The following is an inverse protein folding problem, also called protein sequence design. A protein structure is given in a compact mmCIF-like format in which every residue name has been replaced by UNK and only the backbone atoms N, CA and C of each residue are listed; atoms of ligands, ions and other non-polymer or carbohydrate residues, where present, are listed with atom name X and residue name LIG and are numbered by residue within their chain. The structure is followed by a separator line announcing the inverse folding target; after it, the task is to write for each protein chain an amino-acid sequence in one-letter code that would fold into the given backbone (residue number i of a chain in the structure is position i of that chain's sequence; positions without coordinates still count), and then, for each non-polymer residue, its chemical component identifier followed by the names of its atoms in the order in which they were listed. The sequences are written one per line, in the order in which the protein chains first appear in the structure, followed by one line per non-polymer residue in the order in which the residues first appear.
data_IF_264440256351
#
_entry.id   IF_264440256351
#
_cell.length_a   1.000
_cell.length_b   1.000
_cell.length_c   1.000
_cell.angle_alpha   90.00
_cell.angle_beta   90.00
_cell.angle_gamma   90.00
#
_symmetry.space_group_name_H-M   'P 1'
#
loop_
_entity.id
_entity.type
_entity.pdbx_description
1 polymer ?
2 non-polymer ?
3 non-polymer ?
4 non-polymer ?
5 water ?
#
# COMPACT_ATOMS: atom_id res chain seq x y z
N UNK A 3 9.12 27.09 17.28
CA UNK A 3 8.60 28.23 16.46
C UNK A 3 8.21 27.87 15.03
N UNK A 4 9.19 27.77 14.15
CA UNK A 4 8.93 27.42 12.75
C UNK A 4 8.49 25.96 12.56
N UNK A 5 7.64 25.74 11.57
CA UNK A 5 7.16 24.40 11.27
C UNK A 5 7.40 24.07 9.79
N UNK A 6 7.62 22.78 9.52
CA UNK A 6 7.88 22.32 8.16
C UNK A 6 6.88 21.24 7.78
N UNK A 7 6.43 21.26 6.53
CA UNK A 7 5.42 20.31 6.10
C UNK A 7 5.43 20.04 4.59
N UNK A 8 5.24 18.78 4.22
CA UNK A 8 5.22 18.47 2.81
C UNK A 8 4.68 17.09 2.51
N UNK A 9 4.65 16.77 1.22
CA UNK A 9 4.17 15.47 0.76
C UNK A 9 5.35 14.70 0.15
N UNK A 10 5.35 13.39 0.39
CA UNK A 10 6.39 12.51 -0.15
C UNK A 10 5.68 11.34 -0.79
N UNK A 11 5.78 11.21 -2.12
CA UNK A 11 5.13 10.12 -2.82
C UNK A 11 6.06 8.91 -2.76
N UNK A 12 5.49 7.73 -2.58
CA UNK A 12 6.30 6.50 -2.54
C UNK A 12 5.82 5.74 -3.77
N UNK A 13 6.70 5.59 -4.76
CA UNK A 13 6.38 4.92 -6.00
C UNK A 13 7.37 3.81 -6.39
N UNK A 14 6.98 3.00 -7.37
CA UNK A 14 7.82 1.91 -7.84
C UNK A 14 6.91 0.89 -8.48
N UNK A 15 7.47 -0.15 -9.08
CA UNK A 15 6.66 -1.21 -9.69
C UNK A 15 6.03 -2.02 -8.55
N UNK A 16 5.15 -2.98 -8.89
CA UNK A 16 4.54 -3.76 -7.80
C UNK A 16 5.50 -4.69 -7.06
N UNK A 17 5.13 -4.99 -5.82
CA UNK A 17 5.86 -5.97 -5.00
C UNK A 17 7.26 -5.62 -4.52
N UNK A 18 7.64 -4.34 -4.58
CA UNK A 18 8.98 -3.94 -4.14
C UNK A 18 9.07 -3.61 -2.65
N UNK A 19 7.90 -3.40 -2.02
CA UNK A 19 7.86 -3.11 -0.60
C UNK A 19 7.44 -1.70 -0.22
N UNK A 20 6.74 -1.02 -1.12
CA UNK A 20 6.30 0.35 -0.86
C UNK A 20 5.40 0.46 0.37
N UNK A 21 4.39 -0.40 0.46
CA UNK A 21 3.49 -0.35 1.60
C UNK A 21 4.19 -0.80 2.88
N UNK A 22 5.10 -1.77 2.76
CA UNK A 22 5.85 -2.24 3.91
C UNK A 22 6.68 -1.07 4.43
N UNK A 23 7.28 -0.32 3.51
CA UNK A 23 8.13 0.79 3.90
C UNK A 23 7.30 1.86 4.62
N UNK A 24 6.12 2.17 4.08
CA UNK A 24 5.27 3.17 4.73
C UNK A 24 4.89 2.75 6.16
N UNK A 25 4.45 1.51 6.34
CA UNK A 25 4.08 1.02 7.69
C UNK A 25 5.25 1.15 8.66
N UNK A 26 6.46 0.84 8.18
CA UNK A 26 7.63 0.92 9.04
C UNK A 26 8.10 2.35 9.29
N UNK A 27 7.84 3.25 8.34
CA UNK A 27 8.21 4.66 8.53
C UNK A 27 7.27 5.25 9.59
N UNK A 28 6.03 4.81 9.58
CA UNK A 28 5.03 5.31 10.54
C UNK A 28 5.05 4.59 11.89
N UNK A 29 5.54 3.35 11.89
CA UNK A 29 5.60 2.57 13.11
C UNK A 29 4.25 1.93 13.43
N UNK A 30 3.32 1.96 12.48
CA UNK A 30 1.99 1.38 12.66
C UNK A 30 1.49 0.85 11.32
N UNK A 31 0.77 -0.27 11.35
CA UNK A 31 0.26 -0.84 10.11
C UNK A 31 -1.00 -0.15 9.59
N UNK A 32 -0.86 0.60 8.51
CA UNK A 32 -2.01 1.28 7.94
C UNK A 32 -2.27 0.79 6.52
N UNK A 33 -1.25 0.19 5.90
CA UNK A 33 -1.37 -0.26 4.53
C UNK A 33 -1.32 -1.78 4.36
N UNK A 34 -2.10 -2.32 3.40
CA UNK A 34 -2.13 -3.77 3.15
C UNK A 34 -0.81 -4.17 2.51
N UNK A 35 -0.38 -5.39 2.82
CA UNK A 35 0.86 -5.93 2.31
C UNK A 35 0.66 -7.38 1.89
N UNK A 36 1.23 -7.77 0.76
CA UNK A 36 1.11 -9.16 0.32
C UNK A 36 2.22 -9.52 -0.64
N UNK A 37 2.42 -10.82 -0.88
CA UNK A 37 3.47 -11.24 -1.80
C UNK A 37 2.99 -11.24 -3.25
N UNK A 38 1.75 -10.84 -3.46
CA UNK A 38 1.17 -10.78 -4.80
C UNK A 38 1.48 -9.42 -5.46
N UNK A 39 1.90 -9.45 -6.73
CA UNK A 39 2.27 -8.32 -7.60
C UNK A 39 1.20 -7.28 -7.96
N UNK A 40 0.24 -7.03 -7.07
CA UNK A 40 -0.77 -6.01 -7.31
C UNK A 40 -1.65 -5.87 -6.06
N UNK A 41 -1.05 -5.42 -4.98
CA UNK A 41 -1.78 -5.29 -3.73
C UNK A 41 -2.47 -3.92 -3.57
N UNK A 42 -1.68 -2.85 -3.55
CA UNK A 42 -2.25 -1.51 -3.39
C UNK A 42 -2.94 -1.09 -4.67
N UNK A 43 -4.14 -0.52 -4.54
CA UNK A 43 -4.92 -0.09 -5.71
C UNK A 43 -5.33 1.38 -5.66
N UNK A 44 -5.06 2.04 -4.54
CA UNK A 44 -5.45 3.43 -4.38
C UNK A 44 -4.44 4.15 -3.53
N UNK A 45 -4.26 5.45 -3.80
CA UNK A 45 -3.33 6.22 -2.98
C UNK A 45 -3.77 6.15 -1.53
N UNK A 46 -2.81 6.09 -0.61
CA UNK A 46 -3.14 6.05 0.81
C UNK A 46 -2.19 7.02 1.49
N UNK A 47 -2.75 7.98 2.24
CA UNK A 47 -1.92 8.94 2.96
C UNK A 47 -1.56 8.45 4.35
N UNK A 48 -0.26 8.54 4.67
CA UNK A 48 0.26 8.17 5.97
C UNK A 48 0.77 9.46 6.57
N UNK A 49 0.30 9.82 7.76
CA UNK A 49 0.70 11.09 8.36
C UNK A 49 1.74 10.95 9.45
N UNK A 50 2.94 11.45 9.18
CA UNK A 50 4.05 11.40 10.13
C UNK A 50 4.34 12.79 10.71
N UNK A 51 4.13 12.93 12.01
CA UNK A 51 4.41 14.22 12.65
C UNK A 51 5.50 14.02 13.67
N UNK A 52 6.60 14.73 13.53
CA UNK A 52 7.72 14.59 14.47
C UNK A 52 8.22 15.99 14.85
N UNK A 53 7.84 16.43 16.05
CA UNK A 53 8.24 17.75 16.51
C UNK A 53 7.54 18.83 15.72
N UNK A 54 8.31 19.72 15.10
CA UNK A 54 7.75 20.80 14.29
C UNK A 54 7.73 20.47 12.81
N UNK A 55 7.92 19.19 12.48
CA UNK A 55 7.92 18.79 11.07
C UNK A 55 6.92 17.69 10.78
N UNK A 56 6.28 17.79 9.62
CA UNK A 56 5.27 16.82 9.23
C UNK A 56 5.44 16.35 7.80
N UNK A 57 5.29 15.04 7.59
CA UNK A 57 5.37 14.52 6.24
C UNK A 57 4.08 13.78 5.97
N UNK A 58 3.45 14.05 4.84
CA UNK A 58 2.27 13.29 4.47
C UNK A 58 2.79 12.33 3.38
N UNK A 59 2.92 11.06 3.73
CA UNK A 59 3.38 10.07 2.77
C UNK A 59 2.23 9.62 1.90
N UNK A 60 2.49 9.41 0.62
CA UNK A 60 1.44 8.92 -0.25
C UNK A 60 1.86 7.58 -0.87
N UNK A 61 1.28 6.51 -0.34
CA UNK A 61 1.57 5.17 -0.85
C UNK A 61 0.80 5.11 -2.17
N UNK A 62 1.32 4.38 -3.15
CA UNK A 62 0.69 4.31 -4.44
C UNK A 62 0.68 2.91 -4.99
N UNK A 63 -0.18 2.65 -5.97
CA UNK A 63 -0.27 1.33 -6.60
C UNK A 63 1.03 1.13 -7.39
N UNK A 64 1.46 -0.11 -7.53
CA UNK A 64 2.66 -0.38 -8.32
C UNK A 64 2.42 0.01 -9.77
N UNK A 65 3.37 0.75 -10.35
CA UNK A 65 3.23 1.18 -11.74
C UNK A 65 3.31 -0.05 -12.65
N UNK A 66 2.35 -0.15 -13.57
CA UNK A 66 2.27 -1.27 -14.50
C UNK A 66 1.45 -0.85 -15.71
N UNK A 67 1.42 -1.69 -16.74
CA UNK A 67 0.62 -1.40 -17.94
C UNK A 67 -0.81 -1.86 -17.66
N UNK A 68 -1.76 -0.90 -17.56
CA UNK A 68 -3.17 -1.19 -17.28
C UNK A 68 -3.80 -2.21 -18.23
N UNK A 69 -4.56 -3.14 -17.66
CA UNK A 69 -5.22 -4.19 -18.44
C UNK A 69 -6.73 -4.02 -18.44
N UNK A 70 -7.24 -3.19 -17.56
CA UNK A 70 -8.67 -2.98 -17.49
C UNK A 70 -8.99 -1.71 -16.74
N UNK A 71 -10.28 -1.45 -16.57
CA UNK A 71 -10.75 -0.24 -15.90
C UNK A 71 -10.08 -0.02 -14.54
N UNK A 72 -9.94 -1.07 -13.74
CA UNK A 72 -9.29 -0.89 -12.43
C UNK A 72 -7.84 -0.47 -12.64
N UNK A 73 -7.16 -1.13 -13.58
CA UNK A 73 -5.77 -0.77 -13.84
C UNK A 73 -5.62 0.68 -14.27
N UNK A 74 -6.57 1.18 -15.04
CA UNK A 74 -6.53 2.57 -15.50
C UNK A 74 -6.68 3.53 -14.32
N UNK A 75 -7.57 3.19 -13.39
CA UNK A 75 -7.76 4.02 -12.20
C UNK A 75 -6.43 4.05 -11.43
N UNK A 76 -5.85 2.87 -11.22
CA UNK A 76 -4.59 2.74 -10.50
C UNK A 76 -3.48 3.57 -11.15
N UNK A 77 -3.40 3.51 -12.48
CA UNK A 77 -2.39 4.26 -13.21
C UNK A 77 -2.60 5.76 -12.96
N UNK A 78 -3.86 6.20 -13.00
CA UNK A 78 -4.18 7.60 -12.75
C UNK A 78 -3.78 7.97 -11.31
N UNK A 79 -3.92 7.04 -10.38
CA UNK A 79 -3.55 7.31 -9.00
C UNK A 79 -2.06 7.62 -8.85
N UNK A 80 -1.21 6.89 -9.57
CA UNK A 80 0.23 7.14 -9.51
C UNK A 80 0.54 8.50 -10.15
N UNK A 81 -0.07 8.76 -11.30
CA UNK A 81 0.15 10.01 -12.00
C UNK A 81 -0.22 11.21 -11.12
N UNK A 82 -1.36 11.13 -10.45
CA UNK A 82 -1.78 12.23 -9.60
C UNK A 82 -0.94 12.33 -8.33
N UNK A 83 -0.40 11.20 -7.87
CA UNK A 83 0.45 11.22 -6.68
C UNK A 83 1.71 12.03 -6.94
N UNK A 84 2.17 12.03 -8.19
CA UNK A 84 3.39 12.72 -8.55
C UNK A 84 3.21 14.17 -9.01
N UNK A 85 1.97 14.65 -9.04
CA UNK A 85 1.69 16.02 -9.48
C UNK A 85 2.26 17.14 -8.61
N UNK A 86 2.15 17.01 -7.29
CA UNK A 86 2.66 18.07 -6.42
C UNK A 86 3.21 17.58 -5.08
N UNK A 87 4.46 17.13 -5.10
CA UNK A 87 5.09 16.65 -3.87
C UNK A 87 6.38 17.39 -3.59
N UNK A 88 6.96 17.15 -2.42
CA UNK A 88 8.20 17.80 -2.04
C UNK A 88 9.39 16.85 -2.13
N UNK A 89 9.11 15.57 -2.35
CA UNK A 89 10.16 14.57 -2.51
C UNK A 89 9.49 13.28 -2.96
N UNK A 90 10.26 12.45 -3.66
CA UNK A 90 9.77 11.16 -4.13
C UNK A 90 10.71 10.06 -3.67
N UNK A 91 10.13 8.98 -3.17
CA UNK A 91 10.89 7.81 -2.75
C UNK A 91 10.56 6.76 -3.80
N UNK A 92 11.55 6.36 -4.57
CA UNK A 92 11.32 5.35 -5.59
C UNK A 92 11.89 4.06 -5.02
N UNK A 93 11.01 3.10 -4.75
CA UNK A 93 11.44 1.83 -4.18
C UNK A 93 11.69 0.77 -5.25
N UNK A 94 12.83 0.08 -5.14
CA UNK A 94 13.19 -0.99 -6.07
C UNK A 94 13.59 -2.21 -5.22
N UNK A 95 13.44 -3.39 -5.83
CA UNK A 95 13.74 -4.69 -5.23
C UNK A 95 15.19 -5.07 -5.57
N UNK A 96 16.08 -5.02 -4.58
CA UNK A 96 17.50 -5.34 -4.79
C UNK A 96 17.83 -6.79 -5.11
N UNK A 97 16.83 -7.68 -5.02
CA UNK A 97 17.03 -9.10 -5.29
C UNK A 97 17.29 -9.43 -6.76
N UNK A 98 16.95 -8.50 -7.64
CA UNK A 98 17.13 -8.72 -9.07
C UNK A 98 17.40 -7.41 -9.78
N UNK A 99 17.95 -7.48 -11.01
CA UNK A 99 18.24 -6.28 -11.82
C UNK A 99 16.91 -5.69 -12.28
N UNK A 100 16.92 -4.43 -12.74
CA UNK A 100 15.73 -3.72 -13.22
C UNK A 100 14.90 -4.48 -14.27
N UNK A 101 13.59 -4.46 -14.12
CA UNK A 101 12.71 -5.09 -15.10
C UNK A 101 12.09 -3.96 -15.90
N UNK A 102 11.39 -4.30 -17.00
CA UNK A 102 10.77 -3.24 -17.79
C UNK A 102 9.85 -2.37 -16.93
N UNK A 103 9.19 -2.97 -15.94
CA UNK A 103 8.31 -2.19 -15.07
C UNK A 103 9.10 -1.17 -14.28
N UNK A 104 10.32 -1.51 -13.87
CA UNK A 104 11.15 -0.54 -13.15
C UNK A 104 11.54 0.58 -14.12
N UNK A 105 11.84 0.24 -15.37
CA UNK A 105 12.21 1.25 -16.36
C UNK A 105 11.04 2.21 -16.59
N UNK A 106 9.83 1.69 -16.45
CA UNK A 106 8.62 2.47 -16.61
C UNK A 106 8.57 3.56 -15.52
N UNK A 107 8.99 3.22 -14.31
CA UNK A 107 9.01 4.18 -13.22
C UNK A 107 10.08 5.26 -13.45
N UNK A 108 11.27 4.84 -13.88
CA UNK A 108 12.34 5.80 -14.15
C UNK A 108 11.83 6.82 -15.17
N UNK A 109 11.12 6.33 -16.20
CA UNK A 109 10.56 7.22 -17.23
C UNK A 109 9.56 8.19 -16.63
N UNK A 110 8.73 7.70 -15.71
CA UNK A 110 7.72 8.55 -15.08
C UNK A 110 8.34 9.61 -14.17
N UNK A 111 9.56 9.37 -13.70
CA UNK A 111 10.19 10.34 -12.81
C UNK A 111 11.06 11.40 -13.51
N UNK A 112 11.42 11.17 -14.77
CA UNK A 112 12.26 12.11 -15.52
C UNK A 112 11.83 13.58 -15.39
N UNK A 113 10.54 13.87 -15.63
CA UNK A 113 10.10 15.27 -15.52
C UNK A 113 10.25 15.90 -14.13
N UNK A 114 10.48 15.08 -13.11
CA UNK A 114 10.65 15.62 -11.76
C UNK A 114 12.11 15.84 -11.40
N UNK A 115 13.02 15.27 -12.19
CA UNK A 115 14.45 15.42 -11.94
C UNK A 115 14.84 16.89 -11.92
N UNK A 116 15.53 17.29 -10.86
CA UNK A 116 15.94 18.68 -10.73
C UNK A 116 14.87 19.60 -10.16
N UNK A 117 13.64 19.09 -10.06
CA UNK A 117 12.54 19.89 -9.52
C UNK A 117 12.19 19.48 -8.10
N UNK A 118 12.25 18.18 -7.83
CA UNK A 118 11.95 17.65 -6.52
C UNK A 118 12.99 16.57 -6.18
N UNK A 119 13.43 16.50 -4.91
CA UNK A 119 14.42 15.46 -4.56
C UNK A 119 13.82 14.09 -4.87
N UNK A 120 14.66 13.19 -5.39
CA UNK A 120 14.25 11.84 -5.68
C UNK A 120 15.22 10.90 -4.94
N UNK A 121 14.68 10.05 -4.07
CA UNK A 121 15.53 9.13 -3.34
C UNK A 121 15.30 7.72 -3.89
N UNK A 122 16.35 7.11 -4.43
CA UNK A 122 16.24 5.77 -4.96
C UNK A 122 16.54 4.85 -3.77
N UNK A 123 15.50 4.19 -3.26
CA UNK A 123 15.65 3.31 -2.13
C UNK A 123 15.60 1.84 -2.54
N UNK A 124 16.77 1.20 -2.49
CA UNK A 124 16.83 -0.20 -2.83
C UNK A 124 16.34 -0.93 -1.59
N UNK A 125 15.33 -1.77 -1.77
CA UNK A 125 14.77 -2.51 -0.65
C UNK A 125 15.09 -4.01 -0.68
N UNK A 126 14.81 -4.68 0.43
CA UNK A 126 15.04 -6.12 0.60
C UNK A 126 16.53 -6.48 0.58
N UNK A 127 17.33 -5.57 1.11
CA UNK A 127 18.78 -5.79 1.20
C UNK A 127 19.05 -7.12 1.91
N UNK A 128 18.21 -7.45 2.88
CA UNK A 128 18.33 -8.67 3.67
C UNK A 128 18.26 -9.97 2.87
N UNK A 129 17.58 -9.94 1.72
CA UNK A 129 17.42 -11.13 0.92
C UNK A 129 18.05 -11.07 -0.46
N UNK A 130 18.80 -10.02 -0.72
CA UNK A 130 19.46 -9.84 -2.01
C UNK A 130 20.81 -10.52 -2.06
N UNK A 131 21.11 -11.21 -3.16
CA UNK A 131 22.40 -11.89 -3.29
C UNK A 131 23.44 -10.95 -3.88
N UNK A 132 23.03 -10.10 -4.82
CA UNK A 132 23.92 -9.14 -5.47
C UNK A 132 23.39 -7.69 -5.35
N UNK A 133 23.17 -7.19 -4.13
CA UNK A 133 22.66 -5.85 -3.82
C UNK A 133 23.38 -4.72 -4.55
N UNK A 134 24.71 -4.71 -4.46
CA UNK A 134 25.50 -3.66 -5.10
C UNK A 134 25.30 -3.61 -6.61
N UNK A 135 25.45 -4.77 -7.28
CA UNK A 135 25.28 -4.79 -8.72
C UNK A 135 23.89 -4.36 -9.13
N UNK A 136 22.89 -4.82 -8.38
CA UNK A 136 21.51 -4.46 -8.66
C UNK A 136 21.31 -2.95 -8.51
N UNK A 137 21.74 -2.43 -7.35
CA UNK A 137 21.59 -1.02 -7.06
C UNK A 137 22.25 -0.16 -8.14
N UNK A 138 23.42 -0.60 -8.63
CA UNK A 138 24.12 0.15 -9.67
C UNK A 138 23.30 0.24 -10.95
N UNK A 139 22.66 -0.87 -11.31
CA UNK A 139 21.85 -0.91 -12.51
C UNK A 139 20.61 -0.02 -12.36
N UNK A 140 20.01 -0.01 -11.17
CA UNK A 140 18.84 0.83 -10.95
C UNK A 140 19.22 2.31 -11.03
N UNK A 141 20.33 2.66 -10.38
CA UNK A 141 20.77 4.05 -10.37
C UNK A 141 21.05 4.59 -11.77
N UNK A 142 21.58 3.74 -12.65
CA UNK A 142 21.86 4.19 -14.01
C UNK A 142 20.60 4.62 -14.75
N UNK A 143 19.44 4.16 -14.27
CA UNK A 143 18.18 4.53 -14.90
C UNK A 143 17.75 5.96 -14.54
N UNK A 144 18.30 6.49 -13.45
CA UNK A 144 17.95 7.84 -12.99
C UNK A 144 19.12 8.31 -12.12
N UNK A 145 20.25 8.64 -12.75
CA UNK A 145 21.48 9.10 -12.10
C UNK A 145 21.30 10.19 -11.08
N UNK A 146 20.33 11.05 -11.31
CA UNK A 146 20.08 12.20 -10.44
C UNK A 146 19.51 11.85 -9.06
N UNK A 147 19.05 10.62 -8.87
CA UNK A 147 18.49 10.24 -7.57
C UNK A 147 19.58 9.96 -6.55
N UNK A 148 19.22 10.06 -5.28
CA UNK A 148 20.16 9.74 -4.22
C UNK A 148 19.90 8.26 -3.95
N UNK A 149 20.94 7.42 -4.09
CA UNK A 149 20.75 5.99 -3.85
C UNK A 149 21.05 5.56 -2.42
N UNK A 150 20.33 4.54 -1.97
CA UNK A 150 20.59 3.95 -0.66
C UNK A 150 20.02 2.53 -0.69
N UNK A 151 20.64 1.65 0.09
CA UNK A 151 20.19 0.27 0.18
C UNK A 151 19.75 -0.03 1.62
N UNK A 152 18.63 -0.71 1.77
CA UNK A 152 18.13 -1.06 3.09
C UNK A 152 17.08 -2.15 3.01
N UNK A 153 16.49 -2.46 4.16
CA UNK A 153 15.40 -3.42 4.24
C UNK A 153 14.35 -2.60 4.97
N UNK A 154 13.13 -2.59 4.44
CA UNK A 154 12.05 -1.83 5.04
C UNK A 154 11.74 -2.39 6.42
N UNK A 155 12.28 -3.57 6.70
CA UNK A 155 12.07 -4.24 8.00
C UNK A 155 13.14 -3.89 9.03
N UNK A 156 14.16 -3.14 8.61
CA UNK A 156 15.24 -2.75 9.51
C UNK A 156 14.94 -1.40 10.16
N UNK A 157 14.64 -1.43 11.45
CA UNK A 157 14.31 -0.23 12.21
C UNK A 157 15.33 0.91 12.06
N UNK A 158 16.60 0.59 12.21
CA UNK A 158 17.66 1.59 12.12
C UNK A 158 17.79 2.24 10.74
N UNK A 159 17.74 1.45 9.68
CA UNK A 159 17.86 2.03 8.34
C UNK A 159 16.63 2.85 7.98
N UNK A 160 15.46 2.40 8.40
CA UNK A 160 14.24 3.14 8.11
C UNK A 160 14.25 4.47 8.88
N UNK A 161 14.67 4.43 10.14
CA UNK A 161 14.74 5.64 10.95
C UNK A 161 15.67 6.66 10.29
N UNK A 162 16.73 6.15 9.68
CA UNK A 162 17.69 7.02 9.02
C UNK A 162 17.04 7.67 7.80
N UNK A 163 16.26 6.90 7.06
CA UNK A 163 15.57 7.42 5.87
C UNK A 163 14.53 8.47 6.29
N UNK A 164 13.85 8.20 7.37
CA UNK A 164 12.84 9.12 7.87
C UNK A 164 13.47 10.46 8.24
N UNK A 165 14.61 10.42 8.91
CA UNK A 165 15.29 11.65 9.29
C UNK A 165 15.67 12.45 8.04
N UNK A 166 16.26 11.78 7.06
CA UNK A 166 16.67 12.44 5.82
C UNK A 166 15.50 13.07 5.07
N UNK A 167 14.32 12.45 5.12
CA UNK A 167 13.15 13.00 4.44
C UNK A 167 12.56 14.21 5.18
N UNK A 168 12.57 14.16 6.51
CA UNK A 168 12.05 15.28 7.31
C UNK A 168 12.85 16.55 7.03
N UNK A 169 14.16 16.42 6.85
CA UNK A 169 15.02 17.57 6.56
C UNK A 169 14.74 18.20 5.20
N UNK A 170 13.99 17.49 4.34
CA UNK A 170 13.67 17.99 3.00
C UNK A 170 12.34 18.76 2.91
N UNK A 171 11.56 18.74 3.97
CA UNK A 171 10.26 19.40 3.95
C UNK A 171 10.39 20.94 4.05
N UNK A 172 9.66 21.67 3.20
CA UNK A 172 9.68 23.14 3.18
C UNK A 172 8.93 23.75 4.36
N UNK A 173 9.27 24.99 4.67
CA UNK A 173 8.61 25.70 5.76
C UNK A 173 7.14 25.86 5.42
N UNK A 174 6.29 25.67 6.42
CA UNK A 174 4.87 25.80 6.17
C UNK A 174 4.03 25.19 7.27
N UNK A 175 2.72 25.50 7.30
CA UNK A 175 1.81 24.96 8.30
C UNK A 175 1.54 23.48 8.03
N UNK A 176 1.28 22.72 9.10
CA UNK A 176 0.99 21.29 8.94
C UNK A 176 -0.27 21.13 8.10
N UNK A 177 -0.28 20.11 7.24
CA UNK A 177 -1.44 19.85 6.40
C UNK A 177 -2.54 19.22 7.23
N UNK A 178 -2.12 18.44 8.22
CA UNK A 178 -3.03 17.75 9.13
C UNK A 178 -2.67 18.16 10.54
N UNK A 179 -3.67 18.19 11.45
CA UNK A 179 -3.39 18.57 12.83
C UNK A 179 -2.39 17.58 13.41
N UNK A 180 -1.54 18.03 14.33
CA UNK A 180 -0.53 17.16 14.90
C UNK A 180 -1.05 15.97 15.70
N UNK A 181 -2.35 15.95 15.99
CA UNK A 181 -2.92 14.85 16.75
C UNK A 181 -3.79 13.97 15.87
N UNK A 182 -3.67 14.16 14.57
CA UNK A 182 -4.46 13.41 13.60
C UNK A 182 -4.05 11.93 13.57
N UNK A 183 -4.93 11.08 13.06
CA UNK A 183 -4.63 9.64 12.97
C UNK A 183 -3.38 9.39 12.10
N UNK A 184 -2.88 8.17 12.13
CA UNK A 184 -1.68 7.82 11.36
C UNK A 184 -1.92 7.71 9.86
N UNK A 185 -3.17 7.58 9.45
CA UNK A 185 -3.49 7.49 8.03
C UNK A 185 -4.83 8.14 7.77
N UNK A 186 -5.03 8.59 6.54
CA UNK A 186 -6.29 9.22 6.16
C UNK A 186 -7.19 8.19 5.51
N UNK A 187 -7.93 7.43 6.34
CA UNK A 187 -8.86 6.41 5.84
C UNK A 187 -9.81 6.10 6.98
N UNK A 188 -10.98 5.55 6.65
CA UNK A 188 -11.96 5.21 7.69
C UNK A 188 -11.58 3.89 8.33
N UNK A 189 -12.13 3.63 9.51
CA UNK A 189 -11.87 2.36 10.19
C UNK A 189 -12.36 1.25 9.30
N UNK A 190 -13.51 1.47 8.67
CA UNK A 190 -14.08 0.46 7.78
C UNK A 190 -13.18 0.12 6.60
N UNK A 191 -12.53 1.13 6.06
CA UNK A 191 -11.62 0.92 4.93
C UNK A 191 -10.39 0.15 5.39
N UNK A 192 -9.85 0.54 6.53
CA UNK A 192 -8.67 -0.12 7.07
C UNK A 192 -8.96 -1.61 7.31
N UNK A 193 -10.11 -1.90 7.92
CA UNK A 193 -10.49 -3.29 8.17
C UNK A 193 -10.65 -4.06 6.85
N UNK A 194 -11.35 -3.47 5.89
CA UNK A 194 -11.56 -4.13 4.60
C UNK A 194 -10.23 -4.45 3.90
N UNK A 195 -9.26 -3.56 4.05
CA UNK A 195 -7.95 -3.77 3.45
C UNK A 195 -7.17 -4.88 4.16
N UNK A 196 -7.36 -5.02 5.46
CA UNK A 196 -6.69 -6.08 6.20
C UNK A 196 -7.24 -7.43 5.71
N UNK A 197 -8.56 -7.48 5.56
CA UNK A 197 -9.22 -8.67 5.07
C UNK A 197 -8.74 -9.00 3.66
N UNK A 198 -8.64 -7.98 2.80
CA UNK A 198 -8.22 -8.24 1.42
C UNK A 198 -6.81 -8.80 1.43
N UNK A 199 -5.97 -8.27 2.32
CA UNK A 199 -4.60 -8.72 2.42
C UNK A 199 -4.55 -10.20 2.81
N UNK A 200 -5.34 -10.59 3.82
CA UNK A 200 -5.33 -12.00 4.19
C UNK A 200 -5.91 -12.86 3.08
N UNK A 201 -6.87 -12.35 2.32
CA UNK A 201 -7.45 -13.12 1.22
C UNK A 201 -6.40 -13.34 0.12
N UNK A 202 -5.77 -12.25 -0.30
CA UNK A 202 -4.78 -12.31 -1.36
C UNK A 202 -3.65 -13.30 -1.07
N UNK A 203 -3.22 -13.35 0.19
CA UNK A 203 -2.13 -14.24 0.57
C UNK A 203 -2.54 -15.71 0.60
N UNK A 204 -3.84 -15.97 0.66
CA UNK A 204 -4.33 -17.34 0.74
C UNK A 204 -5.08 -17.82 -0.49
N UNK A 205 -5.01 -17.03 -1.55
CA UNK A 205 -5.68 -17.38 -2.80
C UNK A 205 -4.61 -17.37 -3.88
N UNK A 206 -4.84 -18.11 -4.96
CA UNK A 206 -3.85 -18.23 -6.01
C UNK A 206 -4.35 -18.07 -7.43
N UNK A 207 -3.39 -18.06 -8.35
CA UNK A 207 -3.64 -17.90 -9.77
C UNK A 207 -4.26 -16.52 -9.98
N UNK A 208 -5.40 -16.45 -10.66
CA UNK A 208 -5.99 -15.13 -10.91
C UNK A 208 -6.93 -14.63 -9.82
N UNK A 209 -7.30 -15.50 -8.89
CA UNK A 209 -8.24 -15.12 -7.85
C UNK A 209 -7.88 -13.91 -6.99
N UNK A 210 -6.65 -13.83 -6.48
CA UNK A 210 -6.29 -12.67 -5.65
C UNK A 210 -6.62 -11.34 -6.29
N UNK A 211 -6.37 -11.23 -7.59
CA UNK A 211 -6.61 -9.99 -8.30
C UNK A 211 -8.09 -9.72 -8.57
N UNK A 212 -8.94 -10.71 -8.34
CA UNK A 212 -10.36 -10.55 -8.59
C UNK A 212 -11.10 -10.23 -7.29
N UNK A 213 -10.36 -10.17 -6.18
CA UNK A 213 -10.97 -9.90 -4.89
C UNK A 213 -11.12 -8.43 -4.50
N UNK A 214 -12.32 -8.07 -4.06
CA UNK A 214 -12.58 -6.73 -3.56
C UNK A 214 -13.27 -6.97 -2.22
N UNK A 215 -13.18 -6.02 -1.30
CA UNK A 215 -13.81 -6.20 0.00
C UNK A 215 -14.48 -4.94 0.47
N UNK A 216 -15.47 -5.12 1.36
CA UNK A 216 -16.17 -3.99 1.94
C UNK A 216 -16.76 -4.37 3.27
N UNK A 217 -16.63 -3.46 4.23
CA UNK A 217 -17.18 -3.69 5.55
C UNK A 217 -18.59 -3.12 5.49
N UNK A 218 -19.59 -3.91 5.87
CA UNK A 218 -20.95 -3.39 5.84
C UNK A 218 -21.50 -3.10 7.22
N UNK A 219 -20.84 -3.63 8.25
CA UNK A 219 -21.29 -3.38 9.61
C UNK A 219 -20.21 -3.52 10.68
N UNK A 220 -20.17 -2.55 11.58
CA UNK A 220 -19.25 -2.55 12.70
C UNK A 220 -20.10 -2.13 13.91
N UNK A 221 -20.03 -2.88 14.99
CA UNK A 221 -20.83 -2.54 16.17
C UNK A 221 -20.30 -3.16 17.45
N UNK A 222 -20.42 -2.41 18.54
CA UNK A 222 -19.99 -2.88 19.85
C UNK A 222 -20.90 -4.06 20.18
N UNK A 223 -20.36 -5.07 20.88
CA UNK A 223 -21.18 -6.24 21.20
C UNK A 223 -20.66 -7.03 22.41
N UNK A 224 -21.23 -8.22 22.58
CA UNK A 224 -20.89 -9.16 23.65
C UNK A 224 -20.22 -8.56 24.89
N UNK A 225 -19.12 -9.20 25.29
CA UNK A 225 -18.33 -8.78 26.43
C UNK A 225 -17.11 -8.02 25.91
N UNK A 226 -17.29 -6.75 25.59
CA UNK A 226 -16.18 -5.96 25.07
C UNK A 226 -15.69 -6.55 23.75
N UNK A 227 -16.64 -7.04 22.95
CA UNK A 227 -16.32 -7.63 21.65
C UNK A 227 -16.77 -6.70 20.53
N UNK A 228 -15.91 -6.54 19.53
CA UNK A 228 -16.22 -5.69 18.41
C UNK A 228 -16.77 -6.57 17.29
N UNK A 229 -18.00 -6.31 16.88
CA UNK A 229 -18.61 -7.08 15.83
C UNK A 229 -18.39 -6.45 14.46
N UNK A 230 -17.95 -7.26 13.51
CA UNK A 230 -17.70 -6.77 12.15
C UNK A 230 -18.24 -7.73 11.11
N UNK A 231 -18.98 -7.18 10.17
CA UNK A 231 -19.54 -7.93 9.08
C UNK A 231 -18.93 -7.37 7.80
N UNK A 232 -18.36 -8.24 6.99
CA UNK A 232 -17.72 -7.81 5.74
C UNK A 232 -18.04 -8.73 4.60
N UNK A 233 -17.95 -8.18 3.39
CA UNK A 233 -18.22 -8.91 2.17
C UNK A 233 -16.94 -9.05 1.36
N UNK A 234 -16.72 -10.24 0.83
CA UNK A 234 -15.55 -10.49 -0.01
C UNK A 234 -16.13 -10.77 -1.39
N UNK A 235 -15.91 -9.84 -2.31
CA UNK A 235 -16.41 -9.98 -3.67
C UNK A 235 -15.39 -10.62 -4.61
N UNK A 236 -15.90 -11.36 -5.58
CA UNK A 236 -15.08 -11.97 -6.63
C UNK A 236 -15.78 -11.60 -7.95
N UNK A 237 -15.13 -11.85 -9.08
CA UNK A 237 -15.73 -11.50 -10.37
C UNK A 237 -16.59 -12.57 -11.01
N UNK A 238 -16.43 -13.82 -10.58
CA UNK A 238 -17.17 -14.94 -11.17
C UNK A 238 -17.53 -16.07 -10.24
N UNK A 239 -18.61 -16.80 -10.56
CA UNK A 239 -19.08 -17.93 -9.75
C UNK A 239 -18.02 -18.99 -9.43
N UNK A 240 -17.15 -19.28 -10.39
CA UNK A 240 -16.11 -20.29 -10.15
C UNK A 240 -15.13 -19.81 -9.07
N UNK A 241 -14.94 -18.50 -8.97
CA UNK A 241 -14.03 -17.95 -7.97
C UNK A 241 -14.66 -17.98 -6.59
N UNK A 242 -15.97 -17.73 -6.54
CA UNK A 242 -16.68 -17.76 -5.27
C UNK A 242 -16.56 -19.17 -4.67
N UNK A 243 -16.71 -20.18 -5.51
CA UNK A 243 -16.61 -21.56 -5.01
C UNK A 243 -15.22 -21.85 -4.44
N UNK A 244 -14.19 -21.34 -5.11
CA UNK A 244 -12.81 -21.53 -4.68
C UNK A 244 -12.49 -20.74 -3.41
N UNK A 245 -13.04 -19.53 -3.28
CA UNK A 245 -12.78 -18.73 -2.09
C UNK A 245 -13.44 -19.38 -0.88
N UNK A 246 -14.63 -19.94 -1.09
CA UNK A 246 -15.35 -20.61 -0.02
C UNK A 246 -14.61 -21.92 0.31
N UNK A 247 -14.27 -22.67 -0.74
CA UNK A 247 -13.55 -23.93 -0.54
C UNK A 247 -14.38 -25.10 -0.05
N UNK A 248 -13.76 -26.28 -0.01
CA UNK A 248 -14.44 -27.49 0.45
C UNK A 248 -14.94 -27.37 1.89
N UNK A 249 -16.26 -27.44 2.05
CA UNK A 249 -16.83 -27.33 3.37
C UNK A 249 -16.61 -25.96 3.98
N UNK A 250 -16.38 -24.97 3.12
CA UNK A 250 -16.15 -23.61 3.58
C UNK A 250 -14.83 -23.44 4.30
N UNK A 251 -13.89 -24.34 4.04
CA UNK A 251 -12.58 -24.29 4.70
C UNK A 251 -11.73 -23.09 4.33
N UNK A 252 -11.76 -22.68 3.07
CA UNK A 252 -10.94 -21.56 2.65
C UNK A 252 -11.42 -20.24 3.24
N UNK A 253 -12.71 -19.95 3.16
CA UNK A 253 -13.17 -18.69 3.70
C UNK A 253 -13.01 -18.67 5.23
N UNK A 254 -13.07 -19.85 5.87
CA UNK A 254 -12.89 -19.92 7.32
C UNK A 254 -11.44 -19.59 7.63
N UNK A 255 -10.53 -20.12 6.82
CA UNK A 255 -9.09 -19.85 7.00
C UNK A 255 -8.86 -18.34 6.89
N UNK A 256 -9.44 -17.74 5.85
CA UNK A 256 -9.28 -16.31 5.62
C UNK A 256 -9.89 -15.51 6.80
N UNK A 257 -11.11 -15.87 7.19
CA UNK A 257 -11.79 -15.19 8.28
C UNK A 257 -11.01 -15.27 9.59
N UNK A 258 -10.56 -16.46 9.95
CA UNK A 258 -9.81 -16.62 11.19
C UNK A 258 -8.52 -15.78 11.17
N UNK A 259 -7.78 -15.83 10.07
CA UNK A 259 -6.53 -15.07 9.99
C UNK A 259 -6.77 -13.58 10.10
N UNK A 260 -7.84 -13.11 9.48
CA UNK A 260 -8.19 -11.70 9.51
C UNK A 260 -8.61 -11.33 10.92
N UNK A 261 -9.47 -12.14 11.55
CA UNK A 261 -9.86 -11.82 12.93
C UNK A 261 -8.63 -11.71 13.84
N UNK A 262 -7.76 -12.70 13.76
CA UNK A 262 -6.56 -12.69 14.62
C UNK A 262 -5.65 -11.49 14.35
N UNK A 263 -5.47 -11.09 13.09
CA UNK A 263 -4.62 -9.93 12.84
C UNK A 263 -5.31 -8.69 13.43
N UNK A 264 -6.61 -8.57 13.23
CA UNK A 264 -7.39 -7.45 13.76
C UNK A 264 -7.27 -7.38 15.29
N UNK A 265 -7.42 -8.51 15.95
CA UNK A 265 -7.34 -8.50 17.40
C UNK A 265 -5.94 -8.10 17.88
N UNK A 266 -4.92 -8.51 17.13
CA UNK A 266 -3.54 -8.18 17.52
C UNK A 266 -3.22 -6.70 17.33
N UNK A 267 -3.76 -6.11 16.29
CA UNK A 267 -3.53 -4.69 15.99
C UNK A 267 -4.38 -3.76 16.84
N UNK A 268 -5.60 -4.19 17.16
CA UNK A 268 -6.52 -3.36 17.94
C UNK A 268 -6.43 -3.64 19.44
N UNK A 269 -5.88 -4.79 19.80
CA UNK A 269 -5.76 -5.14 21.21
C UNK A 269 -7.09 -5.37 21.91
N UNK A 270 -8.06 -5.91 21.16
CA UNK A 270 -9.38 -6.18 21.72
C UNK A 270 -10.04 -7.30 20.92
N UNK A 271 -11.09 -7.89 21.49
CA UNK A 271 -11.81 -9.00 20.86
C UNK A 271 -12.63 -8.57 19.65
N UNK A 272 -12.59 -9.40 18.61
CA UNK A 272 -13.31 -9.15 17.38
C UNK A 272 -14.06 -10.41 16.95
N UNK A 273 -15.31 -10.23 16.56
CA UNK A 273 -16.12 -11.32 16.07
C UNK A 273 -16.34 -10.90 14.62
N UNK A 274 -15.80 -11.68 13.70
CA UNK A 274 -15.89 -11.36 12.27
C UNK A 274 -16.73 -12.34 11.45
N UNK A 275 -17.73 -11.81 10.76
CA UNK A 275 -18.58 -12.59 9.87
C UNK A 275 -18.24 -12.20 8.44
N UNK A 276 -18.01 -13.20 7.59
CA UNK A 276 -17.67 -12.95 6.19
C UNK A 276 -18.70 -13.57 5.27
N UNK A 277 -19.01 -12.87 4.19
CA UNK A 277 -19.93 -13.35 3.18
C UNK A 277 -19.20 -13.17 1.85
N UNK A 278 -19.24 -14.20 1.00
CA UNK A 278 -18.58 -14.15 -0.30
C UNK A 278 -19.63 -13.91 -1.38
N UNK A 279 -19.44 -12.89 -2.20
CA UNK A 279 -20.39 -12.57 -3.26
C UNK A 279 -19.74 -12.34 -4.60
N UNK A 280 -20.50 -12.57 -5.67
CA UNK A 280 -20.01 -12.35 -7.02
C UNK A 280 -20.44 -10.94 -7.45
N UNK A 281 -19.48 -10.11 -7.83
CA UNK A 281 -19.76 -8.77 -8.33
C UNK A 281 -19.26 -8.92 -9.77
N UNK A 282 -20.15 -9.37 -10.68
CA UNK A 282 -19.88 -9.61 -12.09
C UNK A 282 -18.81 -8.74 -12.76
N UNK A 283 -17.66 -9.36 -13.03
CA UNK A 283 -16.54 -8.69 -13.67
C UNK A 283 -16.43 -7.24 -13.26
N UNK A 284 -16.45 -7.00 -11.95
CA UNK A 284 -16.40 -5.64 -11.43
C UNK A 284 -15.18 -4.82 -11.86
N UNK A 285 -14.07 -5.47 -12.19
CA UNK A 285 -12.87 -4.72 -12.59
C UNK A 285 -13.06 -3.96 -13.91
N UNK A 286 -14.12 -4.32 -14.64
CA UNK A 286 -14.44 -3.67 -15.91
C UNK A 286 -15.72 -2.84 -15.82
N UNK A 287 -16.35 -2.86 -14.65
CA UNK A 287 -17.60 -2.14 -14.41
C UNK A 287 -17.34 -0.77 -13.74
N UNK A 288 -17.42 0.33 -14.51
CA UNK A 288 -17.18 1.67 -13.96
C UNK A 288 -18.04 1.97 -12.73
N UNK A 289 -19.28 1.47 -12.75
CA UNK A 289 -20.19 1.68 -11.63
C UNK A 289 -19.72 0.89 -10.43
N UNK A 290 -19.30 -0.36 -10.68
CA UNK A 290 -18.82 -1.22 -9.60
C UNK A 290 -17.60 -0.55 -8.97
N UNK A 291 -16.68 -0.06 -9.80
CA UNK A 291 -15.48 0.57 -9.25
C UNK A 291 -15.85 1.72 -8.31
N UNK A 292 -16.83 2.53 -8.70
CA UNK A 292 -17.22 3.64 -7.83
C UNK A 292 -17.82 3.13 -6.52
N UNK A 293 -18.65 2.10 -6.59
CA UNK A 293 -19.25 1.53 -5.39
C UNK A 293 -18.18 0.98 -4.43
N UNK A 294 -17.14 0.38 -5.01
CA UNK A 294 -16.08 -0.23 -4.23
C UNK A 294 -15.04 0.76 -3.73
N UNK A 295 -15.14 2.01 -4.13
CA UNK A 295 -14.19 3.00 -3.66
C UNK A 295 -13.03 3.33 -4.56
N UNK A 296 -13.01 2.77 -5.76
CA UNK A 296 -11.94 3.06 -6.72
C UNK A 296 -12.51 4.15 -7.61
N UNK A 297 -12.83 5.28 -6.98
CA UNK A 297 -13.45 6.39 -7.68
C UNK A 297 -12.60 7.55 -8.12
N UNK A 298 -12.76 7.85 -9.42
CA UNK A 298 -12.09 8.93 -10.12
C UNK A 298 -12.32 8.61 -11.60
#
# INVERSE_FOLDING_TARGET
MAEKTYSGFVAIVGKPNVGKSTLLNNLLGVKVAPISPRPQTTRKRLRGILTEGRRQIVFVDTPGLHKPMDALGEFMDQEVYEALADVNAVVWVVDLRHPPTPEDELVARALKPLVGKVPILLVGNKLDAAKYPEEAMKAYHELLPEAEPRMLSALDERQVAELKADLLALMPEGPFFYPEDYAKSDQTFGEWVAEILREEAMKRLWHEVPYAVATKVEEVAERENGVLYIKAILYVERPSQKAIVIGEGGRKIKEIGQATRKQLEALLGKKVYLDLEVKVYPDWRKDPEALRELGYRSSVG
#
